data_IF_406850767621
#
_entry.id   IF_406850767621
#
_cell.length_a   1.000
_cell.length_b   1.000
_cell.length_c   1.000
_cell.angle_alpha   90.00
_cell.angle_beta   90.00
_cell.angle_gamma   90.00
#
_symmetry.space_group_name_H-M   'P 1'
#
loop_
_entity.id
_entity.type
_entity.pdbx_description
1 polymer ?
#
# COMPACT_ATOMS: atom_id res chain seq x y z
N UNK A 1 -27.87 28.72 -11.56
CA UNK A 1 -28.61 28.05 -10.82
C UNK A 1 -29.37 27.29 -12.02
N UNK A 2 -29.58 26.33 -12.42
CA UNK A 2 -30.51 25.80 -13.06
C UNK A 2 -30.66 24.06 -12.18
N UNK A 3 -31.72 24.29 -12.02
CA UNK A 3 -33.10 23.01 -10.95
C UNK A 3 -32.29 21.78 -11.99
N UNK A 4 -32.08 21.00 -10.93
CA UNK A 4 -32.28 19.48 -11.07
C UNK A 4 -33.99 18.99 -10.82
N UNK A 5 -34.57 18.74 -11.99
CA UNK A 5 -35.42 18.13 -11.94
C UNK A 5 -36.03 16.73 -11.18
N UNK A 6 -35.86 16.72 -9.94
CA UNK A 6 -36.22 15.45 -9.49
C UNK A 6 -37.61 15.37 -9.70
N UNK A 7 -37.57 13.87 -9.98
CA UNK A 7 -38.69 13.31 -10.47
C UNK A 7 -38.79 11.65 -8.94
N UNK A 8 -40.58 11.73 -8.61
CA UNK A 8 -39.87 10.76 -7.46
C UNK A 8 -39.53 9.46 -7.48
N UNK A 9 -39.07 8.57 -9.06
CA UNK A 9 -38.60 7.74 -9.22
C UNK A 9 -37.13 7.43 -9.33
N UNK A 10 -35.80 8.82 -8.77
CA UNK A 10 -34.48 8.73 -8.52
C UNK A 10 -34.27 8.71 -9.88
N UNK A 11 -34.56 8.96 -10.87
CA UNK A 11 -33.89 8.68 -12.44
C UNK A 11 -33.37 10.42 -12.84
N UNK A 12 -32.13 10.83 -13.14
CA UNK A 12 -31.85 11.73 -13.59
C UNK A 12 -31.89 11.68 -15.46
N UNK A 13 -32.66 12.47 -15.28
CA UNK A 13 -33.14 13.13 -17.03
C UNK A 13 -31.93 13.90 -17.47
N UNK A 14 -31.27 13.41 -18.44
CA UNK A 14 -30.25 14.62 -19.35
C UNK A 14 -31.13 14.25 -20.63
N UNK A 15 -30.98 15.54 -20.93
CA UNK A 15 -31.00 15.46 -22.69
C UNK A 15 -30.27 15.38 -23.18
N UNK A 16 -30.17 13.56 -23.68
CA UNK A 16 -28.85 13.12 -24.54
C UNK A 16 -29.19 14.05 -25.43
N UNK A 17 -29.42 14.43 -25.98
CA UNK A 17 -28.94 15.52 -27.53
C UNK A 17 -27.97 16.41 -27.33
N UNK A 18 -27.99 16.84 -25.93
CA UNK A 18 -26.89 17.67 -25.85
C UNK A 18 -25.16 17.52 -26.23
N UNK A 19 -24.80 16.02 -25.59
CA UNK A 19 -23.78 15.82 -25.76
C UNK A 19 -23.43 14.30 -26.93
N UNK A 20 -22.11 14.58 -26.91
CA UNK A 20 -21.69 13.31 -27.76
C UNK A 20 -22.00 11.94 -27.08
N UNK A 21 -22.45 10.88 -27.17
CA UNK A 21 -22.72 10.09 -26.24
C UNK A 21 -21.98 8.04 -26.81
N UNK A 22 -20.66 8.15 -26.10
CA UNK A 22 -20.33 7.02 -25.95
C UNK A 22 -20.74 5.90 -25.21
N UNK A 23 -20.82 4.65 -25.92
CA UNK A 23 -21.47 3.24 -24.85
C UNK A 23 -19.56 2.69 -24.92
N UNK A 24 -19.56 2.32 -23.71
CA UNK A 24 -18.30 1.75 -23.12
C UNK A 24 -18.58 0.81 -22.19
N UNK A 25 -19.16 -0.53 -22.61
CA UNK A 25 -19.68 -1.78 -22.49
C UNK A 25 -18.13 -2.26 -21.17
N UNK A 26 -18.39 -3.09 -20.44
CA UNK A 26 -17.28 -4.08 -20.13
C UNK A 26 -16.15 -4.65 -20.74
N UNK A 27 -14.95 -4.73 -20.51
CA UNK A 27 -14.01 -6.21 -21.19
C UNK A 27 -14.40 -7.21 -20.38
N UNK A 28 -14.29 -8.18 -21.31
CA UNK A 28 -14.73 -9.85 -20.54
C UNK A 28 -13.55 -9.99 -19.88
N UNK A 29 -13.94 -11.06 -19.15
CA UNK A 29 -12.47 -11.80 -18.87
C UNK A 29 -12.57 -13.08 -19.67
N UNK A 30 -11.36 -13.49 -19.94
CA UNK A 30 -11.36 -14.79 -20.54
C UNK A 30 -10.34 -15.82 -20.32
N UNK A 31 -11.04 -16.82 -20.00
CA UNK A 31 -10.39 -18.11 -19.73
C UNK A 31 -9.01 -18.79 -20.69
N UNK A 32 -8.22 -19.13 -20.39
CA UNK A 32 -7.43 -20.11 -21.18
C UNK A 32 -8.11 -21.05 -22.36
N UNK A 33 -8.19 -21.13 -23.62
CA UNK A 33 -8.80 -21.75 -24.44
C UNK A 33 -9.97 -21.50 -24.43
N UNK A 34 -10.78 -20.33 -24.09
CA UNK A 34 -12.31 -19.98 -24.38
C UNK A 34 -11.84 -19.02 -26.07
N UNK A 35 -10.78 -18.54 -26.30
CA UNK A 35 -10.26 -18.23 -27.42
C UNK A 35 -8.99 -18.21 -28.11
N UNK A 36 -8.55 -18.68 -28.59
CA UNK A 36 -7.39 -19.43 -28.57
C UNK A 36 -6.55 -18.19 -29.69
N UNK A 37 -7.54 -17.50 -30.70
CA UNK A 37 -6.84 -16.24 -31.69
C UNK A 37 -6.58 -14.96 -30.66
N UNK A 38 -6.77 -14.97 -29.33
CA UNK A 38 -6.39 -13.62 -28.98
C UNK A 38 -5.16 -13.94 -28.07
N UNK A 39 -4.00 -13.16 -28.37
CA UNK A 39 -2.90 -13.16 -27.90
C UNK A 39 -2.82 -12.73 -26.22
N UNK A 40 -2.36 -12.94 -24.97
CA UNK A 40 -2.73 -12.74 -23.73
C UNK A 40 -1.50 -12.07 -23.25
N UNK A 41 -1.52 -10.40 -22.75
CA UNK A 41 -0.45 -9.92 -22.21
C UNK A 41 -0.19 -8.94 -23.23
N UNK A 42 -1.14 -8.53 -23.93
CA UNK A 42 -0.65 -8.06 -25.45
C UNK A 42 -2.01 -6.70 -25.43
N UNK A 43 -1.96 -5.80 -25.82
CA UNK A 43 -2.99 -4.57 -26.14
C UNK A 43 -3.60 -4.84 -27.63
N UNK A 44 -4.74 -5.11 -27.27
CA UNK A 44 -5.10 -5.28 -29.62
C UNK A 44 -6.18 -4.08 -29.54
N UNK A 45 -6.62 -3.46 -30.49
CA UNK A 45 -7.52 -2.83 -30.46
C UNK A 45 -9.10 -3.01 -30.25
N UNK A 46 -9.68 -2.84 -29.28
CA UNK A 46 -11.02 -2.80 -29.01
C UNK A 46 -11.69 -2.96 -30.17
N UNK A 47 -12.92 -3.79 -30.10
CA UNK A 47 -14.07 -3.81 -30.49
C UNK A 47 -15.52 -3.73 -30.49
N UNK A 48 -15.22 -2.22 -28.96
CA UNK A 48 -15.80 -1.62 -28.94
C UNK A 48 -15.83 -0.50 -29.75
N UNK A 49 -16.71 -0.86 -31.54
CA UNK A 49 -16.50 0.20 -32.28
C UNK A 49 -17.42 1.57 -31.84
N UNK A 50 -16.48 2.45 -32.54
CA UNK A 50 -16.83 3.89 -32.57
C UNK A 50 -17.95 4.22 -33.48
N UNK A 51 -18.37 3.18 -33.81
CA UNK A 51 -19.83 3.12 -34.83
C UNK A 51 -21.11 3.94 -34.89
N UNK A 52 -20.94 4.60 -33.82
CA UNK A 52 -22.11 5.91 -33.29
C UNK A 52 -21.75 7.17 -33.52
N UNK A 53 -20.18 7.72 -34.31
CA UNK A 53 -19.62 8.71 -33.59
C UNK A 53 -19.64 9.29 -35.08
N UNK A 54 -19.85 10.79 -34.95
CA UNK A 54 -19.54 11.52 -36.31
C UNK A 54 -18.06 12.02 -35.86
N UNK A 55 -16.97 11.67 -36.90
CA UNK A 55 -15.43 11.76 -36.31
C UNK A 55 -15.32 12.99 -36.48
N UNK A 56 -16.31 13.95 -36.98
CA UNK A 56 -15.57 15.60 -37.28
C UNK A 56 -16.49 16.44 -35.69
N UNK A 57 -17.02 15.91 -34.72
CA UNK A 57 -17.61 16.21 -33.31
C UNK A 57 -16.52 15.97 -32.31
N UNK A 58 -15.64 14.79 -32.46
CA UNK A 58 -14.49 14.28 -31.39
C UNK A 58 -12.84 14.76 -32.06
N UNK A 59 -12.34 15.49 -31.48
CA UNK A 59 -11.34 15.32 -31.98
C UNK A 59 -10.31 14.27 -32.13
N UNK A 60 -10.44 13.40 -30.89
CA UNK A 60 -9.86 11.86 -31.10
C UNK A 60 -10.43 11.03 -30.00
N UNK A 61 -10.73 9.98 -30.60
CA UNK A 61 -11.01 8.61 -29.18
C UNK A 61 -10.66 7.02 -29.77
N UNK A 62 -9.71 6.63 -28.64
CA UNK A 62 -8.91 5.42 -28.94
C UNK A 62 -9.28 4.24 -28.06
N UNK A 63 -9.45 3.69 -27.67
CA UNK A 63 -9.68 1.77 -26.92
C UNK A 63 -8.83 1.27 -27.26
N UNK A 64 -8.09 0.42 -26.23
CA UNK A 64 -7.53 -1.10 -26.84
C UNK A 64 -7.51 -2.08 -25.63
N UNK A 65 -7.75 -3.01 -25.60
CA UNK A 65 -8.06 -4.40 -24.53
C UNK A 65 -7.27 -5.33 -24.54
N UNK A 66 -6.67 -5.68 -23.24
CA UNK A 66 -5.56 -6.42 -23.27
C UNK A 66 -6.39 -7.92 -22.52
N UNK A 67 -6.07 -8.84 -22.36
CA UNK A 67 -6.86 -10.24 -22.08
C UNK A 67 -5.86 -10.79 -21.51
N UNK A 68 -6.13 -11.27 -20.02
CA UNK A 68 -5.35 -12.30 -19.14
C UNK A 68 -6.22 -13.47 -18.40
N UNK A 69 -6.23 -14.69 -18.03
CA UNK A 69 -6.96 -15.64 -17.93
C UNK A 69 -7.96 -14.90 -16.61
N UNK A 70 -7.49 -13.49 -15.52
CA UNK A 70 -8.20 -13.98 -14.18
C UNK A 70 -8.57 -12.57 -14.23
N UNK A 71 -8.06 -12.04 -15.25
CA UNK A 71 -8.82 -10.22 -15.47
C UNK A 71 -8.87 -9.82 -17.12
N UNK A 72 -8.83 -8.73 -17.45
CA UNK A 72 -8.84 -7.60 -18.47
C UNK A 72 -8.42 -6.05 -17.76
N UNK A 73 -8.02 -5.54 -19.02
CA UNK A 73 -7.78 -4.13 -19.04
C UNK A 73 -8.30 -3.55 -20.21
N UNK A 74 -8.73 -2.21 -19.89
CA UNK A 74 -8.85 -1.53 -20.94
C UNK A 74 -8.02 -0.23 -20.98
N UNK A 75 -7.79 0.15 -21.74
CA UNK A 75 -6.98 1.48 -21.95
C UNK A 75 -8.13 2.85 -22.76
N UNK A 76 -8.42 3.70 -22.61
CA UNK A 76 -9.38 4.62 -23.53
C UNK A 76 -8.74 6.35 -23.19
N UNK A 77 -8.33 6.61 -24.11
CA UNK A 77 -7.96 8.18 -24.71
C UNK A 77 -8.43 8.67 -25.35
N UNK A 78 -9.04 9.99 -25.57
CA UNK A 78 -9.80 10.71 -25.96
C UNK A 78 -9.41 12.44 -25.87
N UNK A 79 -9.68 13.04 -27.11
CA UNK A 79 -10.06 14.99 -26.69
C UNK A 79 -11.16 14.63 -27.08
N UNK A 80 -11.96 15.68 -26.49
CA UNK A 80 -13.56 15.92 -27.20
C UNK A 80 -13.34 17.52 -27.32
N UNK A 81 -14.55 17.77 -28.33
CA UNK A 81 -14.77 19.17 -28.59
C UNK A 81 -15.79 19.91 -28.31
N UNK A 82 -16.54 19.13 -27.51
CA UNK A 82 -17.92 18.92 -26.74
C UNK A 82 -18.14 18.38 -25.72
N UNK A 83 -19.40 18.25 -24.43
CA UNK A 83 -19.14 17.42 -23.15
C UNK A 83 -20.07 16.22 -24.03
N UNK A 84 -19.17 15.54 -23.26
CA UNK A 84 -19.47 13.66 -23.54
C UNK A 84 -20.29 13.20 -22.36
N UNK A 85 -20.76 12.17 -22.63
CA UNK A 85 -21.11 11.30 -21.54
C UNK A 85 -20.39 9.78 -22.24
N UNK A 86 -19.96 8.85 -21.20
CA UNK A 86 -19.56 7.70 -21.52
C UNK A 86 -20.85 7.04 -20.76
N UNK A 87 -21.22 5.97 -21.43
CA UNK A 87 -22.37 5.22 -20.63
C UNK A 87 -22.10 3.60 -20.58
N UNK A 88 -22.65 2.55 -19.69
CA UNK A 88 -22.87 1.62 -19.63
C UNK A 88 -24.31 0.95 -19.38
N UNK A 89 -25.23 0.59 -20.13
CA UNK A 89 -26.49 0.54 -19.71
C UNK A 89 -26.94 -0.73 -19.36
N UNK A 90 -26.32 -1.88 -19.68
CA UNK A 90 -25.80 -3.27 -19.36
C UNK A 90 -25.13 -4.29 -19.87
N UNK A 91 -24.32 -4.97 -19.55
CA UNK A 91 -23.34 -5.87 -20.21
C UNK A 91 -23.78 -7.01 -19.25
N UNK A 92 -23.06 -8.68 -20.25
CA UNK A 92 -22.54 -9.67 -19.64
C UNK A 92 -21.47 -9.42 -18.75
N UNK A 93 -20.69 -9.86 -17.88
CA UNK A 93 -19.33 -9.35 -17.05
C UNK A 93 -19.89 -8.29 -16.23
N UNK A 94 -21.07 -7.78 -15.60
CA UNK A 94 -21.17 -6.54 -14.61
C UNK A 94 -20.86 -7.08 -13.54
N UNK A 95 -20.62 -8.19 -12.99
CA UNK A 95 -20.25 -8.29 -11.64
C UNK A 95 -19.14 -8.90 -11.22
N UNK A 96 -18.34 -7.85 -11.96
CA UNK A 96 -16.90 -7.75 -12.13
C UNK A 96 -15.93 -6.66 -10.69
N UNK A 97 -15.63 -7.40 -9.89
CA UNK A 97 -14.51 -6.22 -9.18
C UNK A 97 -13.71 -5.18 -10.24
N UNK A 98 -13.57 -4.35 -10.20
CA UNK A 98 -12.39 -3.29 -10.64
C UNK A 98 -11.63 -1.81 -10.43
N UNK A 99 -10.64 -1.92 -11.21
CA UNK A 99 -9.55 -1.13 -10.78
C UNK A 99 -9.66 -0.07 -11.66
N UNK A 100 -10.62 1.52 -11.37
CA UNK A 100 -10.43 2.71 -11.87
C UNK A 100 -9.06 3.45 -11.98
N UNK A 101 -8.03 4.03 -12.60
CA UNK A 101 -7.51 4.69 -12.86
C UNK A 101 -7.19 5.77 -13.49
N UNK A 102 -7.61 6.62 -13.38
CA UNK A 102 -8.00 8.35 -14.29
C UNK A 102 -6.74 9.04 -14.14
N UNK A 103 -5.47 8.88 -15.44
CA UNK A 103 -4.62 9.68 -15.01
C UNK A 103 -5.38 11.51 -16.25
N UNK A 104 -6.00 11.68 -16.87
CA UNK A 104 -6.37 13.16 -17.28
C UNK A 104 -7.73 13.02 -17.05
N UNK A 105 -8.19 14.37 -17.63
CA UNK A 105 -9.97 15.09 -17.01
C UNK A 105 -10.73 14.92 -15.87
N UNK A 106 -11.08 15.81 -15.80
CA UNK A 106 -12.36 15.48 -14.75
C UNK A 106 -13.84 14.46 -15.12
N UNK A 107 -14.24 13.91 -14.33
CA UNK A 107 -15.16 12.87 -14.52
C UNK A 107 -15.94 13.58 -13.24
N UNK A 108 -17.37 13.69 -13.59
CA UNK A 108 -19.00 13.79 -12.80
C UNK A 108 -19.19 11.85 -13.25
N UNK A 109 -19.40 11.29 -12.40
CA UNK A 109 -19.88 9.55 -12.33
C UNK A 109 -21.70 9.80 -11.89
N UNK A 110 -22.35 9.30 -12.31
CA UNK A 110 -23.80 9.20 -12.66
C UNK A 110 -24.14 7.90 -12.20
N UNK A 111 -24.12 6.88 -10.90
CA UNK A 111 -24.61 5.50 -10.67
C UNK A 111 -26.42 5.17 -11.44
N UNK A 112 -26.76 3.92 -11.44
CA UNK A 112 -27.77 3.54 -11.33
C UNK A 112 -28.46 3.50 -9.85
N UNK A 113 -29.88 4.12 -9.87
CA UNK A 113 -30.27 3.52 -8.18
C UNK A 113 -29.04 4.83 -7.16
N UNK A 114 -28.64 5.32 -7.47
CA UNK A 114 -27.75 6.24 -6.53
C UNK A 114 -28.31 7.60 -6.85
N UNK A 115 -28.59 8.40 -6.19
CA UNK A 115 -28.39 10.11 -5.82
C UNK A 115 -27.37 11.02 -5.16
N UNK A 116 -26.22 9.68 -5.05
CA UNK A 116 -24.68 10.33 -4.99
C UNK A 116 -23.73 10.78 -6.58
N UNK A 117 -23.20 12.21 -6.97
CA UNK A 117 -23.01 12.19 -7.99
C UNK A 117 -21.59 11.89 -7.53
N UNK A 118 -20.29 11.08 -8.27
CA UNK A 118 -19.12 10.63 -7.54
C UNK A 118 -18.33 11.87 -8.72
N UNK A 119 -17.58 12.81 -8.11
CA UNK A 119 -16.78 13.93 -8.88
C UNK A 119 -15.51 13.44 -8.56
N UNK A 120 -14.70 13.12 -9.82
CA UNK A 120 -13.45 12.32 -9.92
C UNK A 120 -12.37 13.51 -10.79
N UNK A 121 -11.20 13.39 -9.76
CA UNK A 121 -10.41 14.73 -10.38
C UNK A 121 -9.29 14.04 -11.35
N UNK A 122 -8.81 14.40 -11.65
CA UNK A 122 -7.63 13.72 -12.93
C UNK A 122 -6.27 13.86 -12.26
N UNK A 123 -5.57 12.41 -11.91
CA UNK A 123 -4.62 11.58 -11.36
C UNK A 123 -5.16 11.30 -10.08
N UNK A 124 -6.15 10.04 -10.05
CA UNK A 124 -6.57 9.71 -8.92
C UNK A 124 -6.87 8.39 -9.47
N UNK A 125 -7.41 7.61 -8.46
CA UNK A 125 -8.09 5.81 -8.66
C UNK A 125 -9.50 5.84 -8.08
N UNK A 126 -10.26 4.66 -8.15
CA UNK A 126 -11.11 4.36 -7.88
C UNK A 126 -11.17 2.66 -7.34
N UNK A 127 -11.32 2.33 -6.44
CA UNK A 127 -11.54 0.59 -6.54
C UNK A 127 -13.27 0.87 -6.53
N UNK A 128 -14.14 -0.46 -7.15
CA UNK A 128 -15.18 -0.44 -7.59
C UNK A 128 -15.97 -1.79 -7.11
N UNK A 129 -16.97 -2.11 -7.25
CA UNK A 129 -17.51 -3.44 -7.09
C UNK A 129 -18.92 -2.39 -7.25
N UNK A 130 -19.82 -2.85 -8.21
CA UNK A 130 -21.23 -2.19 -8.43
C UNK A 130 -21.63 -3.81 -9.72
N UNK A 131 -22.34 -4.34 -8.99
CA UNK A 131 -23.20 -5.76 -9.54
C UNK A 131 -23.98 -5.43 -10.71
N UNK A 132 -24.41 -4.22 -10.59
CA UNK A 132 -25.42 -3.55 -11.75
C UNK A 132 -24.61 -2.85 -12.91
N UNK A 133 -23.32 -1.86 -12.40
CA UNK A 133 -22.36 -1.64 -13.42
C UNK A 133 -23.10 -0.44 -14.31
N UNK A 134 -24.11 -0.20 -13.94
CA UNK A 134 -24.96 1.30 -14.66
C UNK A 134 -24.25 1.92 -14.32
N UNK A 135 -23.72 3.34 -15.15
CA UNK A 135 -23.26 4.29 -15.48
C UNK A 135 -23.16 5.25 -16.18
N UNK A 136 -23.04 6.63 -15.97
CA UNK A 136 -22.94 7.70 -16.73
C UNK A 136 -21.56 8.69 -16.08
N UNK A 137 -20.79 9.01 -17.40
CA UNK A 137 -19.59 9.48 -16.84
C UNK A 137 -19.26 10.99 -17.73
N UNK A 138 -19.35 11.99 -17.05
CA UNK A 138 -20.13 13.12 -18.12
C UNK A 138 -18.15 14.06 -17.76
N UNK A 139 -17.65 14.06 -18.86
CA UNK A 139 -16.67 14.53 -19.63
C UNK A 139 -16.96 15.83 -19.57
N UNK A 140 -16.17 17.14 -19.47
CA UNK A 140 -16.96 18.22 -20.10
C UNK A 140 -15.82 18.59 -21.34
N UNK A 141 -16.42 19.38 -22.07
CA UNK A 141 -15.66 19.88 -23.94
C UNK A 141 -14.34 20.49 -23.48
N UNK A 142 -13.09 20.04 -24.27
CA UNK A 142 -12.16 20.57 -24.29
C UNK A 142 -10.91 19.84 -23.41
N UNK A 143 -11.89 18.56 -22.78
CA UNK A 143 -10.93 17.47 -22.46
C UNK A 143 -10.37 16.74 -23.17
N UNK A 144 -8.82 16.64 -22.75
CA UNK A 144 -8.26 15.21 -22.50
C UNK A 144 -8.10 14.29 -21.61
N UNK A 145 -8.84 12.89 -22.18
CA UNK A 145 -9.67 11.85 -21.38
C UNK A 145 -8.32 10.84 -21.46
N UNK A 146 -7.64 10.40 -20.04
CA UNK A 146 -7.48 9.35 -20.51
C UNK A 146 -7.38 7.97 -19.23
N UNK A 147 -7.76 7.36 -19.28
CA UNK A 147 -7.68 6.24 -18.27
C UNK A 147 -7.59 4.87 -18.57
N UNK A 148 -7.10 4.03 -17.05
CA UNK A 148 -7.25 2.57 -17.47
C UNK A 148 -7.59 2.00 -16.57
N UNK A 149 -8.62 0.87 -17.20
CA UNK A 149 -9.56 0.31 -16.21
C UNK A 149 -9.22 -1.04 -16.09
N UNK A 150 -8.97 -1.87 -14.70
CA UNK A 150 -8.88 -3.31 -14.80
C UNK A 150 -10.21 -4.02 -14.38
N UNK A 151 -10.68 -5.08 -15.05
CA UNK A 151 -11.84 -5.98 -14.50
C UNK A 151 -10.95 -7.15 -14.23
N UNK A 152 -11.51 -7.74 -12.89
CA UNK A 152 -10.94 -8.76 -12.43
C UNK A 152 -12.09 -10.20 -11.86
N UNK A 153 -11.34 -11.33 -12.26
CA UNK A 153 -12.60 -12.19 -11.56
C UNK A 153 -12.70 -12.05 -10.03
N UNK A 154 -14.07 -12.30 -9.31
CA UNK A 154 -13.97 -12.54 -7.78
C UNK A 154 -13.01 -13.33 -7.44
N UNK A 155 -12.98 -14.29 -8.30
CA UNK A 155 -12.46 -15.52 -6.97
C UNK A 155 -10.81 -14.93 -7.30
N UNK A 156 -10.40 -14.29 -8.35
CA UNK A 156 -8.73 -13.64 -8.38
C UNK A 156 -8.92 -12.78 -7.57
N UNK A 157 -9.69 -11.65 -7.06
CA UNK A 157 -10.01 -10.98 -6.01
C UNK A 157 -9.65 -11.45 -4.41
N UNK A 158 -10.62 -12.35 -4.53
CA UNK A 158 -9.84 -12.87 -2.89
C UNK A 158 -8.90 -13.68 -2.65
N UNK A 159 -8.29 -13.87 -3.79
CA UNK A 159 -7.02 -14.63 -3.49
C UNK A 159 -5.96 -13.92 -2.32
N UNK A 160 -6.40 -12.45 -3.23
CA UNK A 160 -5.68 -11.13 -2.48
C UNK A 160 -6.01 -10.58 -1.17
N UNK A 161 -7.27 -11.27 -0.56
CA UNK A 161 -7.64 -10.80 0.78
C UNK A 161 -7.20 -11.43 1.64
N UNK A 162 -6.48 -10.90 2.75
CA UNK A 162 -6.49 -11.31 4.11
C UNK A 162 -7.42 -12.24 4.77
N UNK A 163 -7.14 -13.46 5.53
CA UNK A 163 -7.98 -14.16 6.28
C UNK A 163 -7.97 -13.39 8.10
N UNK A 164 -8.82 -13.54 8.07
CA UNK A 164 -9.14 -12.74 9.69
C UNK A 164 -9.05 -11.28 9.73
N UNK A 165 -9.05 -10.79 8.88
CA UNK A 165 -9.32 -9.36 8.47
C UNK A 165 -10.85 -8.91 8.53
N UNK A 166 -11.13 -7.98 9.64
CA UNK A 166 -13.16 -7.55 9.47
C UNK A 166 -13.03 -7.25 8.00
N UNK A 167 -12.36 -5.99 7.44
CA UNK A 167 -12.72 -5.44 6.33
C UNK A 167 -12.45 -6.37 5.23
N UNK A 168 -11.32 -7.38 5.29
CA UNK A 168 -11.16 -8.55 4.16
C UNK A 168 -13.07 -9.15 3.82
N UNK A 169 -13.22 -9.40 5.16
CA UNK A 169 -14.31 -10.51 5.56
C UNK A 169 -15.81 -9.25 4.90
N UNK A 170 -15.62 -8.31 5.25
CA UNK A 170 -16.68 -7.34 4.40
C UNK A 170 -16.52 -7.53 3.42
N UNK A 171 -15.74 -6.94 2.57
CA UNK A 171 -15.52 -6.87 1.09
C UNK A 171 -15.38 -7.93 0.32
N UNK A 172 -15.55 -9.75 0.76
CA UNK A 172 -15.69 -10.89 0.57
C UNK A 172 -17.54 -10.99 0.69
N UNK A 173 -18.22 -10.79 1.81
CA UNK A 173 -19.73 -10.38 2.32
C UNK A 173 -20.54 -9.84 0.99
N UNK A 174 -19.75 -8.43 1.13
CA UNK A 174 -20.42 -7.76 -0.08
C UNK A 174 -20.51 -8.02 -1.46
N UNK A 175 -19.71 -8.86 -1.90
CA UNK A 175 -19.28 -8.98 -3.33
C UNK A 175 -20.02 -10.45 -3.06
N UNK A 176 -20.43 -11.50 -2.20
CA UNK A 176 -20.95 -12.45 -2.11
C UNK A 176 -22.45 -11.79 -2.08
N UNK A 177 -22.74 -11.28 -1.91
CA UNK A 177 -24.39 -10.35 -1.54
C UNK A 177 -24.45 -9.61 -2.93
N UNK A 178 -24.05 -9.29 -4.03
CA UNK A 178 -23.74 -8.69 -4.75
C UNK A 178 -24.13 -7.22 -4.55
N UNK A 179 -23.66 -6.90 -3.09
CA UNK A 179 -23.46 -4.96 -2.95
C UNK A 179 -22.47 -4.46 -3.15
N UNK A 180 -22.28 -3.03 -3.66
CA UNK A 180 -21.81 -2.31 -3.96
C UNK A 180 -20.74 -2.08 -3.27
N UNK A 181 -19.51 -2.00 -3.38
CA UNK A 181 -18.21 -1.58 -2.96
C UNK A 181 -17.78 -0.44 -3.27
N UNK A 182 -17.40 0.72 -3.05
CA UNK A 182 -16.72 1.80 -3.50
C UNK A 182 -16.15 2.39 -2.20
N UNK A 183 -15.06 3.46 -2.67
CA UNK A 183 -14.31 4.44 -1.35
C UNK A 183 -15.76 5.41 -1.86
N UNK A 184 -15.59 6.48 -0.47
CA UNK A 184 -16.62 7.40 -0.54
C UNK A 184 -15.85 8.72 -1.16
N UNK A 185 -14.60 8.96 -1.41
CA UNK A 185 -14.09 10.11 -2.15
C UNK A 185 -13.27 9.19 -3.20
N UNK A 186 -13.01 9.94 -4.21
CA UNK A 186 -11.73 9.66 -5.20
C UNK A 186 -10.40 9.62 -4.08
N UNK A 187 -9.14 8.59 -4.71
CA UNK A 187 -8.11 8.59 -4.08
C UNK A 187 -6.95 9.28 -4.98
N UNK A 188 -5.92 9.59 -4.93
CA UNK A 188 -4.86 10.26 -6.04
C UNK A 188 -4.10 8.76 -6.17
N UNK A 189 -3.65 8.91 -6.98
CA UNK A 189 -2.53 8.38 -7.52
C UNK A 189 -0.98 8.04 -7.29
N UNK A 190 -0.46 6.85 -6.25
CA UNK A 190 0.54 7.12 -6.06
C UNK A 190 1.54 6.86 -7.02
N UNK A 191 2.82 7.13 -6.74
CA UNK A 191 3.92 6.93 -7.69
C UNK A 191 3.80 5.74 -8.17
N UNK A 192 4.23 4.27 -6.96
CA UNK A 192 3.75 3.02 -7.23
C UNK A 192 2.90 2.77 -8.28
N UNK A 193 1.73 3.44 -8.29
CA UNK A 193 0.58 3.42 -9.54
C UNK A 193 0.98 3.28 -10.94
N UNK A 194 1.58 4.94 -10.86
CA UNK A 194 2.01 5.31 -11.98
C UNK A 194 2.93 4.39 -12.56
N UNK A 195 3.78 4.26 -11.75
CA UNK A 195 5.11 2.87 -12.27
C UNK A 195 4.25 1.85 -12.86
N UNK A 196 3.18 1.23 -12.09
CA UNK A 196 2.45 -0.17 -12.86
C UNK A 196 1.87 0.24 -13.75
N UNK A 197 1.05 1.23 -13.84
CA UNK A 197 0.01 1.63 -14.90
C UNK A 197 1.45 1.82 -16.24
N UNK A 198 2.41 2.82 -16.01
CA UNK A 198 3.46 2.59 -17.03
C UNK A 198 3.85 1.34 -17.68
N UNK A 199 4.09 0.72 -16.67
CA UNK A 199 4.40 -1.08 -16.93
C UNK A 199 3.23 -1.79 -17.41
N UNK A 200 2.34 -1.55 -17.13
CA UNK A 200 1.23 -2.29 -18.50
C UNK A 200 0.73 -1.45 -19.87
N UNK A 201 1.14 -0.62 -20.10
CA UNK A 201 1.06 0.14 -21.19
C UNK A 201 2.70 0.48 -22.14
N UNK A 202 3.39 -0.10 -21.46
CA UNK A 202 4.88 0.35 -21.79
C UNK A 202 5.99 -1.13 -21.79
N UNK A 203 5.09 -2.28 -21.39
CA UNK A 203 5.79 -3.30 -20.82
C UNK A 203 7.31 -3.64 -21.64
N UNK A 204 8.53 -3.65 -20.57
CA UNK A 204 9.79 -3.98 -21.70
C UNK A 204 10.30 -5.18 -21.78
N UNK A 205 9.24 -6.89 -21.11
CA UNK A 205 9.59 -7.98 -20.81
C UNK A 205 8.56 -7.89 -22.30
N UNK A 206 9.03 -9.51 -22.98
CA UNK A 206 7.92 -10.12 -24.37
C UNK A 206 7.64 -11.18 -23.73
N UNK A 207 6.31 -12.41 -24.21
CA UNK A 207 6.34 -13.69 -23.78
C UNK A 207 5.81 -13.74 -22.70
N UNK A 208 6.00 -15.07 -21.55
CA UNK A 208 5.51 -15.12 -20.67
C UNK A 208 6.20 -14.48 -19.42
N UNK A 209 7.35 -13.80 -19.46
CA UNK A 209 8.22 -12.55 -18.53
C UNK A 209 7.11 -11.57 -18.70
N UNK A 210 6.67 -11.12 -19.76
CA UNK A 210 5.89 -9.65 -20.00
C UNK A 210 4.45 -10.45 -19.45
N UNK A 211 4.03 -10.76 -19.63
CA UNK A 211 2.32 -11.83 -18.83
C UNK A 211 2.63 -11.73 -17.64
N UNK A 212 3.60 -12.01 -16.85
CA UNK A 212 3.95 -12.29 -15.33
C UNK A 212 4.36 -10.57 -15.10
N UNK A 213 4.80 -9.91 -15.49
CA UNK A 213 4.95 -8.69 -15.31
C UNK A 213 3.83 -7.85 -15.46
N UNK A 214 3.31 -7.67 -16.31
CA UNK A 214 2.05 -6.68 -16.51
C UNK A 214 1.13 -7.43 -15.07
N UNK A 215 0.58 -8.63 -15.18
CA UNK A 215 0.20 -9.81 -13.81
C UNK A 215 0.39 -8.92 -12.36
N UNK A 216 1.76 -8.92 -12.19
CA UNK A 216 2.05 -8.38 -11.15
C UNK A 216 2.20 -6.46 -10.43
N UNK A 217 1.76 -6.23 -12.26
CA UNK A 217 1.69 -4.70 -12.22
C UNK A 217 -0.16 -4.44 -11.64
N UNK A 218 -0.85 -5.48 -12.39
CA UNK A 218 -2.02 -5.32 -11.83
C UNK A 218 -2.16 -5.65 -10.33
N UNK A 219 -1.31 -6.64 -9.40
CA UNK A 219 -1.48 -6.93 -8.23
C UNK A 219 -1.05 -5.78 -7.41
N UNK A 220 -0.17 -5.01 -8.20
CA UNK A 220 0.43 -3.96 -7.42
C UNK A 220 -0.94 -2.64 -7.17
N UNK A 221 -1.38 -2.55 -8.37
CA UNK A 221 -2.92 -1.80 -8.24
C UNK A 221 -3.52 -2.51 -7.22
N UNK A 222 -3.96 -3.30 -7.20
CA UNK A 222 -5.00 -4.07 -6.73
C UNK A 222 -4.88 -3.45 -5.26
N UNK A 223 -3.70 -3.89 -4.43
CA UNK A 223 -3.51 -3.80 -2.91
C UNK A 223 -2.88 -2.25 -2.56
N UNK A 224 -2.55 -1.52 -3.65
CA UNK A 224 -2.29 -0.30 -3.05
C UNK A 224 -3.74 0.34 -3.29
N UNK A 225 -5.08 0.11 -4.13
CA UNK A 225 -6.24 0.44 -4.05
C UNK A 225 -6.67 -0.15 -2.56
N UNK A 226 -6.92 -0.97 -2.06
CA UNK A 226 -7.70 -1.96 -0.68
C UNK A 226 -6.44 -1.58 0.32
N UNK A 227 -5.62 -1.08 0.46
CA UNK A 227 -4.75 -0.16 1.29
C UNK A 227 -5.18 1.08 1.42
N UNK A 228 -5.58 1.76 0.20
CA UNK A 228 -6.48 3.34 0.50
C UNK A 228 -7.89 3.23 0.51
N UNK A 229 -8.42 1.95 0.30
CA UNK A 229 -9.50 1.86 0.72
C UNK A 229 -9.87 1.95 2.09
N UNK A 230 -9.04 1.13 2.40
CA UNK A 230 -9.14 0.55 4.17
C UNK A 230 -7.83 0.54 4.94
N UNK A 231 -7.28 2.27 4.72
CA UNK A 231 -5.90 2.87 4.95
C UNK A 231 -6.94 3.53 6.79
N UNK A 232 -7.64 3.34 7.04
CA UNK A 232 -8.12 3.61 8.88
C UNK A 232 -8.10 2.67 9.38
N UNK A 233 -8.27 1.20 9.16
CA UNK A 233 -8.39 0.16 9.54
C UNK A 233 -6.82 -0.60 9.67
N UNK A 234 -5.92 -0.22 8.24
CA UNK A 234 -4.55 -0.27 8.55
C UNK A 234 -3.93 0.49 9.47
N UNK A 235 -4.03 1.78 10.03
CA UNK A 235 -3.51 2.26 10.96
C UNK A 235 -4.05 1.58 12.19
N UNK A 236 -5.22 1.33 12.38
CA UNK A 236 -5.42 0.63 13.29
C UNK A 236 -4.29 -0.68 13.80
N UNK A 237 -4.38 -1.50 13.13
CA UNK A 237 -3.22 -2.69 12.62
C UNK A 237 -1.71 -1.93 12.97
N UNK A 238 -1.42 -1.21 11.71
CA UNK A 238 -0.03 -0.96 12.08
C UNK A 238 0.62 -0.40 14.03
N UNK A 239 -0.67 0.50 14.52
CA UNK A 239 -0.52 0.78 16.02
C UNK A 239 -0.23 -0.33 16.84
N UNK A 240 -0.81 -1.45 16.29
CA UNK A 240 -0.95 -2.92 16.82
C UNK A 240 0.48 -3.52 16.45
N UNK A 241 0.88 -3.66 15.47
CA UNK A 241 2.09 -4.27 14.72
C UNK A 241 3.81 -3.50 14.99
N UNK A 242 3.37 -1.90 15.37
CA UNK A 242 4.90 -1.52 15.61
C UNK A 242 5.05 -1.69 16.89
N UNK A 243 4.72 -2.30 17.91
CA UNK A 243 4.96 -2.59 19.26
C UNK A 243 5.72 -3.52 19.19
N UNK A 244 5.01 -4.73 18.38
CA UNK A 244 6.00 -5.72 17.99
C UNK A 244 7.66 -5.50 16.92
N UNK A 245 7.09 -4.97 16.09
CA UNK A 245 8.54 -4.59 15.21
C UNK A 245 8.97 -3.60 16.16
N UNK A 246 9.04 -2.87 17.31
CA UNK A 246 9.88 -2.14 18.02
C UNK A 246 10.68 -2.98 19.39
N UNK A 247 9.76 -4.09 19.89
CA UNK A 247 10.28 -5.45 20.57
C UNK A 247 11.18 -6.16 19.77
N UNK A 248 10.93 -6.35 18.63
CA UNK A 248 11.84 -7.37 17.90
C UNK A 248 13.24 -6.95 17.46
N UNK A 249 13.25 -5.40 17.28
CA UNK A 249 14.54 -4.37 17.02
C UNK A 249 15.16 -4.71 18.45
N UNK A 250 14.52 -4.29 19.52
CA UNK A 250 15.00 -4.21 20.56
C UNK A 250 15.67 -5.05 21.28
N UNK A 251 14.95 -6.41 20.97
CA UNK A 251 15.19 -7.57 20.87
C UNK A 251 16.67 -8.24 20.59
N UNK A 252 16.92 -7.61 19.51
CA UNK A 252 17.95 -7.88 18.43
C UNK A 252 19.29 -6.76 18.37
N UNK A 253 18.97 -5.85 18.57
CA UNK A 253 19.88 -4.81 19.50
C UNK A 253 20.50 -5.46 21.15
N UNK A 254 20.12 -5.97 22.24
CA UNK A 254 19.92 -6.53 23.12
C UNK A 254 20.96 -7.50 22.89
N UNK A 255 20.61 -9.06 21.76
CA UNK A 255 20.97 -9.65 21.79
C UNK A 255 22.68 -9.84 21.35
N UNK A 256 22.72 -8.87 20.70
CA UNK A 256 24.43 -8.08 19.68
C UNK A 256 25.07 -7.28 20.81
N UNK A 257 24.66 -6.89 21.65
CA UNK A 257 25.06 -5.91 23.10
C UNK A 257 25.67 -6.88 23.68
N UNK A 258 25.19 -8.13 24.08
CA UNK A 258 25.68 -8.90 25.25
C UNK A 258 26.80 -9.88 24.76
N UNK A 259 26.47 -9.93 23.24
CA UNK A 259 27.84 -10.34 22.70
C UNK A 259 29.01 -9.22 22.66
N UNK A 260 29.14 -8.13 22.48
CA UNK A 260 29.74 -6.78 21.73
C UNK A 260 30.35 -5.96 22.74
N UNK A 261 29.67 -6.52 24.10
CA UNK A 261 29.14 -4.93 25.59
C UNK A 261 30.71 -4.79 25.81
N UNK A 262 32.17 -4.88 25.34
CA UNK A 262 33.32 -4.78 25.25
C UNK A 262 33.81 -3.71 24.57
N UNK A 263 33.22 -3.59 23.03
CA UNK A 263 33.63 -2.96 22.07
C UNK A 263 32.76 -1.39 22.43
N UNK A 264 33.73 -0.44 21.11
CA UNK A 264 33.26 1.11 21.58
C UNK A 264 31.52 0.95 20.45
N UNK A 265 30.69 1.20 21.01
CA UNK A 265 29.51 1.52 20.44
C UNK A 265 29.26 3.07 20.53
N UNK A 266 28.41 3.31 19.26
CA UNK A 266 28.28 4.65 18.93
C UNK A 266 26.70 4.76 18.36
N UNK A 267 26.16 5.41 19.03
CA UNK A 267 23.77 5.44 18.72
C UNK A 267 24.23 5.28 16.83
N UNK A 268 24.83 5.76 16.15
CA UNK A 268 24.80 5.96 15.15
C UNK A 268 25.63 4.81 14.58
N UNK A 269 26.44 4.23 14.51
CA UNK A 269 26.65 2.72 14.20
C UNK A 269 25.84 1.77 14.40
N UNK A 270 25.02 1.68 15.70
CA UNK A 270 24.16 0.65 16.05
C UNK A 270 22.81 0.80 15.17
N UNK A 271 22.43 2.64 14.76
CA UNK A 271 21.47 2.59 14.26
C UNK A 271 21.91 2.28 12.70
N UNK A 272 22.89 2.42 12.18
CA UNK A 272 22.72 1.64 10.49
C UNK A 272 22.97 0.16 10.76
N UNK A 273 23.39 -0.36 11.84
CA UNK A 273 23.87 -1.66 12.19
C UNK A 273 22.47 -2.44 11.95
N UNK A 274 21.35 -2.12 12.74
CA UNK A 274 20.26 -2.39 12.92
C UNK A 274 19.13 -1.49 11.74
N UNK A 275 19.43 -1.17 10.85
CA UNK A 275 18.70 -0.64 9.42
C UNK A 275 17.48 0.73 9.98
N UNK A 276 18.17 1.33 11.09
CA UNK A 276 17.73 2.14 11.55
C UNK A 276 18.08 3.22 11.80
N UNK A 277 16.58 4.74 12.85
CA UNK A 277 17.46 5.89 12.76
C UNK A 277 17.76 6.35 14.63
N UNK A 278 19.50 6.57 14.69
CA UNK A 278 19.51 7.20 15.85
C UNK A 278 17.78 7.43 16.58
N UNK A 279 17.45 8.41 16.54
CA UNK A 279 16.17 8.88 17.52
C UNK A 279 15.28 8.27 17.48
N UNK A 280 14.59 6.94 16.75
CA UNK A 280 14.09 5.59 17.12
C UNK A 280 14.67 4.49 17.90
N UNK A 281 15.97 4.17 17.38
CA UNK A 281 16.32 3.49 18.73
C UNK A 281 16.82 3.64 20.01
N UNK A 282 17.09 5.08 20.04
CA UNK A 282 16.98 5.83 21.26
C UNK A 282 15.82 5.30 22.29
N UNK A 283 14.54 6.25 21.39
CA UNK A 283 13.16 6.26 22.07
C UNK A 283 13.13 4.76 22.19
N UNK A 284 12.84 3.88 21.17
CA UNK A 284 12.36 2.66 20.83
C UNK A 284 12.78 1.76 22.12
N UNK A 285 14.42 1.80 22.15
CA UNK A 285 14.96 0.48 23.70
C UNK A 285 14.75 1.28 24.90
N UNK A 286 14.75 2.96 25.00
CA UNK A 286 14.00 3.21 26.34
C UNK A 286 12.60 2.88 27.14
N UNK A 287 12.25 2.97 25.81
CA UNK A 287 10.67 2.39 25.71
C UNK A 287 10.36 1.20 26.06
N UNK A 288 11.19 0.08 25.39
CA UNK A 288 11.11 -1.57 26.00
C UNK A 288 11.76 -1.65 26.80
N UNK A 289 12.96 -1.28 27.36
CA UNK A 289 13.82 -1.81 28.48
C UNK A 289 13.98 -0.67 29.60
N UNK A 290 13.13 0.31 29.52
CA UNK A 290 13.50 1.13 30.65
C UNK A 290 14.27 2.16 31.13
N UNK A 291 15.37 1.83 30.40
CA UNK A 291 16.65 2.20 30.36
C UNK A 291 17.30 2.76 29.24
N UNK A 292 18.62 3.83 29.01
CA UNK A 292 19.14 3.60 27.66
C UNK A 292 20.30 2.60 27.20
N UNK A 293 20.31 2.70 25.88
CA UNK A 293 21.65 1.59 25.76
C UNK A 293 22.87 1.43 26.23
N UNK A 294 23.42 2.74 26.69
CA UNK A 294 24.58 3.14 27.15
C UNK A 294 24.19 2.77 29.17
N UNK A 295 23.09 2.71 29.44
CA UNK A 295 22.58 2.40 30.79
C UNK A 295 23.21 0.34 30.48
N UNK A 296 22.43 -0.28 29.65
CA UNK A 296 22.35 -1.20 29.24
C UNK A 296 23.31 -2.09 29.22
N UNK A 297 24.50 -1.30 28.13
CA UNK A 297 25.44 -1.62 28.28
C UNK A 297 27.07 -2.02 29.52
N UNK A 298 26.67 -0.55 30.41
CA UNK A 298 27.04 -0.42 31.58
C UNK A 298 26.68 -1.65 32.60
N UNK A 299 25.47 -1.73 32.71
CA UNK A 299 25.01 -3.02 33.31
C UNK A 299 25.60 -4.02 33.07
N UNK A 300 26.18 -4.69 31.82
CA UNK A 300 26.56 -5.75 31.69
C UNK A 300 28.28 -5.68 32.11
N UNK A 301 29.07 -4.77 32.01
CA UNK A 301 30.00 -4.13 32.05
C UNK A 301 30.27 -4.67 33.51
N UNK A 302 29.34 -3.66 34.03
CA UNK A 302 29.68 -4.43 36.15
C UNK A 302 29.14 -5.55 36.22
N UNK A 303 28.04 -6.53 35.37
CA UNK A 303 27.70 -7.98 35.63
C UNK A 303 29.36 -8.75 35.63
N UNK A 304 30.12 -8.29 34.47
CA UNK A 304 31.28 -8.93 34.33
C UNK A 304 32.56 -8.51 35.97
N UNK A 305 32.41 -6.89 35.82
CA UNK A 305 33.26 -6.72 37.01
C UNK A 305 33.00 -7.26 38.18
N UNK A 306 32.22 -7.98 38.68
CA UNK A 306 31.47 -8.81 40.23
C UNK A 306 32.50 -10.16 39.67
N UNK A 307 32.16 -11.04 38.47
CA UNK A 307 32.86 -12.29 38.55
C UNK A 307 34.20 -11.90 38.11
N UNK A 308 34.98 -10.69 37.55
CA UNK A 308 36.56 -10.39 37.86
C UNK A 308 37.01 -10.23 39.32
N UNK A 309 35.96 -9.65 40.02
CA UNK A 309 36.53 -9.13 41.29
C UNK A 309 36.48 -10.60 42.35
N UNK A 310 35.84 -11.63 41.85
CA UNK A 310 36.43 -13.05 42.46
C UNK A 310 37.59 -13.00 42.63
N UNK A 311 38.01 -13.04 41.25
CA UNK A 311 39.69 -13.27 41.94
C UNK A 311 40.53 -12.67 42.40
N UNK A 312 41.12 -12.34 43.85
CA UNK A 312 41.86 -11.37 44.70
C UNK A 312 42.89 -11.31 43.97
N UNK A 313 43.77 -12.21 42.96
CA UNK A 313 45.03 -11.84 42.71
C UNK A 313 45.00 -10.69 41.54
N UNK A 314 43.76 -10.37 40.63
CA UNK A 314 43.72 -9.09 39.56
C UNK A 314 43.33 -7.94 40.30
N UNK A 315 44.39 -6.84 39.55
CA UNK A 315 44.59 -5.42 40.72
C UNK A 315 43.51 -4.64 39.72
N UNK A 316 42.38 -4.00 40.86
CA UNK A 316 41.14 -3.27 40.37
C UNK A 316 41.39 -2.38 39.63
N UNK A 317 42.74 -1.83 38.77
CA UNK A 317 42.69 -0.59 38.13
C UNK A 317 42.63 -2.10 36.84
N UNK A 318 43.26 -3.56 36.69
CA UNK A 318 43.30 -4.31 35.28
C UNK A 318 41.99 -4.36 35.34
N UNK A 319 41.26 -4.82 36.21
CA UNK A 319 39.01 -4.94 35.94
C UNK A 319 39.11 -4.09 35.00
N UNK A 320 39.14 -2.42 35.77
CA UNK A 320 39.02 -1.33 35.20
C UNK A 320 39.25 -1.07 33.64
N UNK A 321 40.24 -1.54 33.07
CA UNK A 321 40.55 -1.53 31.93
C UNK A 321 40.19 -2.32 30.94
N UNK A 322 40.05 -3.91 31.69
CA UNK A 322 39.38 -5.11 30.63
C UNK A 322 37.68 -4.59 30.23
N UNK A 323 37.08 -3.57 31.35
CA UNK A 323 35.78 -3.84 31.01
C UNK A 323 35.51 -2.26 30.29
N UNK A 324 36.97 -1.27 29.43
CA UNK A 324 36.55 -0.30 28.62
C UNK A 324 36.53 0.69 29.54
N UNK A 325 37.02 1.00 30.95
CA UNK A 325 37.06 2.47 31.40
C UNK A 325 38.38 2.97 31.38
N UNK A 326 38.71 3.95 30.67
CA UNK A 326 39.93 4.70 30.65
C UNK A 326 40.47 5.17 31.54
N UNK A 327 39.24 5.64 33.02
CA UNK A 327 40.02 5.76 34.23
C UNK A 327 39.21 5.01 35.84
N UNK A 328 40.43 4.50 36.13
CA UNK A 328 39.82 3.10 37.33
C UNK A 328 38.86 3.95 38.20
N UNK A 329 38.75 5.38 38.81
CA UNK A 329 37.85 6.02 39.50
C UNK A 329 36.57 6.23 38.81
N UNK A 330 36.65 6.15 37.59
CA UNK A 330 35.47 6.51 37.02
C UNK A 330 34.35 4.93 36.89
N UNK A 331 35.14 3.74 37.16
CA UNK A 331 35.19 2.63 37.27
C UNK A 331 34.62 2.32 38.63
N UNK A 332 34.96 2.66 39.74
CA UNK A 332 35.15 2.71 40.86
C UNK A 332 33.83 3.74 41.53
N UNK A 333 33.51 4.57 40.94
CA UNK A 333 32.64 5.12 40.75
C UNK A 333 31.25 4.90 40.27
N UNK A 334 31.08 3.95 39.45
CA UNK A 334 30.01 3.22 38.57
C UNK A 334 29.59 1.87 39.26
N UNK A 335 30.82 1.70 39.93
CA UNK A 335 30.68 0.55 40.64
C UNK A 335 30.07 0.52 41.81
N UNK A 336 30.27 1.50 42.60
CA UNK A 336 29.93 1.68 44.01
C UNK A 336 28.59 2.34 43.68
N UNK A 337 27.97 3.28 42.88
CA UNK A 337 27.04 3.73 42.33
C UNK A 337 25.82 2.43 42.31
N UNK A 338 25.82 1.25 41.61
CA UNK A 338 24.83 0.30 41.08
C UNK A 338 25.61 -1.14 42.34
N UNK A 339 26.65 -1.08 43.20
CA UNK A 339 26.84 -2.27 44.06
C UNK A 339 26.86 -1.76 45.48
N UNK A 340 26.43 -0.56 45.74
CA UNK A 340 26.92 0.68 46.88
C UNK A 340 27.98 0.17 47.67
N UNK A 341 28.94 -0.51 47.41
CA UNK A 341 30.41 -0.65 47.96
C UNK A 341 31.47 -0.52 47.16
N UNK A 342 32.62 0.16 47.23
CA UNK A 342 33.58 0.18 46.37
C UNK A 342 34.04 -1.57 45.73
N UNK A 343 34.82 -1.05 44.69
CA UNK A 343 35.45 -2.64 44.10
C UNK A 343 36.20 -3.06 45.12
N UNK A 344 37.21 -2.55 45.72
CA UNK A 344 38.01 -3.40 46.49
C UNK A 344 37.74 -3.62 47.82
N UNK A 345 36.75 -3.21 48.53
CA UNK A 345 35.42 -3.45 49.51
C UNK A 345 34.73 -4.86 49.18
N UNK A 346 33.87 -4.51 47.99
CA UNK A 346 33.74 -6.27 47.30
C UNK A 346 34.57 -6.80 47.89
N UNK A 347 35.92 -6.93 46.89
CA UNK A 347 36.75 -8.03 46.79
C UNK A 347 37.08 -8.88 48.41
N UNK A 348 36.41 -7.82 49.52
CA UNK A 348 36.73 -8.63 51.06
C UNK A 348 35.81 -8.76 51.70
N UNK A 349 34.76 -9.07 51.07
CA UNK A 349 33.60 -9.44 51.71
C UNK A 349 33.48 -11.11 51.40
N UNK A 350 33.25 -11.63 52.40
CA UNK A 350 32.96 -13.18 52.13
C UNK A 350 32.06 -13.45 51.19
N UNK A 351 31.67 -14.57 50.52
CA UNK A 351 30.70 -14.71 50.26
C UNK A 351 29.81 -15.71 51.31
N UNK A 352 28.32 -15.11 51.55
CA UNK A 352 27.60 -16.52 52.28
C UNK A 352 26.67 -17.25 51.46
#
# INVERSE_FOLDING_TARGET
MEELYHRPDGRYFFNMSDYITLDSPNVPILRHGENDTIPYGVFIKSPVEADTLPDSELASFKSRDMYLPNFSIREVEGIFSRDVVLKNLRSEGADLPGSCLLMKADVKTYLSGSNQVIATKQASQNFKFDPNNEYRHHIAANSELHYVHVSYAPEYLDSFLPQNEPWADWVREKIAKKERVFGKEYQPLSLAQLRAIQTLTDCPLVGSLGVMMVETSVIQIILLQLHSLFAEEYRLIDKTQSPRRDQDLVHTVKQYLRNNYLEDHSIAGLARQFATNSNKLMLVFKTVEGKSIFEYISDLRMQHAVHLLHDKDVKVSHVARTLGYKNPNHFSTAFKRIYGVVPTEFRYKPTY
#
